data_IF_174770389520
#
_entry.id   IF_174770389520
#
_cell.length_a   1.000
_cell.length_b   1.000
_cell.length_c   1.000
_cell.angle_alpha   90.00
_cell.angle_beta   90.00
_cell.angle_gamma   90.00
#
_symmetry.space_group_name_H-M   'P 1'
#
loop_
_entity.id
_entity.type
_entity.pdbx_description
1 polymer ?
#
# COMPACT_ATOMS: atom_id res chain seq x y z
N UNK A 1 18.65 31.08 -22.18
CA UNK A 1 17.31 30.57 -21.70
C UNK A 1 16.53 28.82 -22.05
N UNK A 2 17.22 27.91 -20.98
CA UNK A 2 16.73 26.72 -21.28
C UNK A 2 15.50 26.80 -20.42
N UNK A 3 14.62 26.11 -22.04
CA UNK A 3 13.04 25.85 -21.68
C UNK A 3 12.95 24.32 -21.34
N UNK A 4 13.26 24.55 -20.27
CA UNK A 4 12.73 22.80 -19.56
C UNK A 4 11.93 22.55 -18.71
N UNK A 5 10.85 21.83 -20.35
CA UNK A 5 9.91 21.92 -19.78
C UNK A 5 9.58 19.97 -20.21
N UNK A 6 10.35 18.86 -19.60
CA UNK A 6 9.90 17.92 -19.99
C UNK A 6 9.01 17.48 -18.80
N UNK A 7 7.86 17.26 -18.63
CA UNK A 7 6.79 17.51 -18.23
C UNK A 7 5.86 16.75 -18.98
N UNK A 8 5.68 15.79 -19.63
CA UNK A 8 4.94 14.90 -20.71
C UNK A 8 3.50 14.83 -19.89
N UNK A 9 2.72 15.65 -20.43
CA UNK A 9 0.83 15.62 -19.65
C UNK A 9 0.66 13.64 -20.26
N UNK A 10 0.45 12.83 -19.02
CA UNK A 10 -0.12 11.76 -19.36
C UNK A 10 -1.85 11.83 -19.66
N UNK A 11 -2.50 11.19 -20.77
CA UNK A 11 -3.41 11.45 -21.14
C UNK A 11 -4.36 10.84 -20.02
N UNK A 12 -5.67 11.23 -20.49
CA UNK A 12 -6.64 10.60 -19.42
C UNK A 12 -7.15 8.89 -20.11
N UNK A 13 -7.18 8.98 -21.39
CA UNK A 13 -7.05 7.54 -21.72
C UNK A 13 -6.01 6.92 -21.04
N UNK A 14 -4.69 7.33 -21.27
CA UNK A 14 -3.37 6.66 -20.89
C UNK A 14 -3.34 6.19 -19.35
N UNK A 15 -3.98 7.16 -18.13
CA UNK A 15 -4.47 6.38 -17.20
C UNK A 15 -5.40 5.38 -16.82
N UNK A 16 -6.82 5.91 -17.75
CA UNK A 16 -7.58 4.77 -17.96
C UNK A 16 -7.05 3.00 -17.93
N UNK A 17 -6.50 3.10 -19.18
CA UNK A 17 -5.60 2.22 -19.84
C UNK A 17 -4.81 1.02 -18.87
N UNK A 18 -3.63 2.43 -18.09
CA UNK A 18 -3.00 2.04 -17.26
C UNK A 18 -3.89 1.12 -16.08
N UNK A 19 -4.50 1.59 -15.47
CA UNK A 19 -5.46 1.31 -14.55
C UNK A 19 -6.49 0.06 -14.72
N UNK A 20 -6.80 -0.23 -16.06
CA UNK A 20 -7.44 -1.55 -16.87
C UNK A 20 -6.53 -2.60 -16.25
N UNK A 21 -5.60 -2.53 -16.96
CA UNK A 21 -4.18 -3.42 -16.97
C UNK A 21 -4.00 -3.97 -15.76
N UNK A 22 -3.68 -2.57 -14.61
CA UNK A 22 -3.54 -3.07 -13.27
C UNK A 22 -4.40 -3.75 -12.37
N UNK A 23 -5.89 -3.51 -12.81
CA UNK A 23 -6.69 -3.85 -12.34
C UNK A 23 -7.24 -5.63 -12.70
N UNK A 24 -6.81 -6.03 -13.77
CA UNK A 24 -6.67 -7.28 -14.63
C UNK A 24 -5.54 -8.08 -14.15
N UNK A 25 -4.39 -7.45 -14.11
CA UNK A 25 -3.39 -8.21 -13.44
C UNK A 25 -3.52 -8.72 -11.63
N UNK A 26 -4.14 -7.51 -10.93
CA UNK A 26 -4.25 -7.82 -9.66
C UNK A 26 -6.01 -9.14 -9.62
N UNK A 27 -7.02 -8.83 -10.31
CA UNK A 27 -7.93 -9.73 -10.12
C UNK A 27 -7.35 -11.31 -10.66
N UNK A 28 -6.56 -11.57 -11.55
CA UNK A 28 -6.06 -12.61 -11.76
C UNK A 28 -5.11 -13.35 -11.01
N UNK A 29 -4.64 -12.16 -10.09
CA UNK A 29 -3.30 -12.48 -9.13
C UNK A 29 -3.91 -13.49 -8.02
N UNK A 30 -5.15 -13.05 -7.59
CA UNK A 30 -5.68 -13.54 -6.40
C UNK A 30 -6.23 -14.38 -6.41
N UNK A 31 -6.90 -15.19 -5.04
CA UNK A 31 -7.84 -16.30 -4.62
C UNK A 31 -9.41 -15.98 -5.14
N UNK A 32 -10.38 -16.54 -5.35
CA UNK A 32 -11.73 -16.50 -5.82
C UNK A 32 -12.24 -15.97 -4.80
N UNK A 33 -11.97 -16.33 -3.42
CA UNK A 33 -12.49 -15.54 -2.05
C UNK A 33 -12.18 -14.09 -2.19
N UNK A 34 -10.40 -13.84 -1.89
CA UNK A 34 -9.67 -12.52 -2.18
C UNK A 34 -10.50 -11.27 -3.53
N UNK A 35 -10.99 -12.31 -4.16
CA UNK A 35 -11.18 -11.52 -5.50
C UNK A 35 -12.66 -10.69 -5.45
N UNK A 36 -13.60 -11.37 -4.53
CA UNK A 36 -15.18 -11.06 -4.20
C UNK A 36 -15.28 -9.69 -2.84
N UNK A 37 -13.55 -9.58 -2.44
CA UNK A 37 -13.52 -8.73 -1.73
C UNK A 37 -12.82 -7.26 -2.57
N UNK A 38 -12.27 -7.66 -3.54
CA UNK A 38 -11.89 -6.36 -4.26
C UNK A 38 -12.74 -6.06 -5.87
N UNK A 39 -13.42 -6.65 -6.23
CA UNK A 39 -14.18 -7.01 -7.48
C UNK A 39 -14.85 -5.53 -7.41
N UNK A 40 -15.56 -4.89 -6.88
CA UNK A 40 -16.03 -3.78 -7.18
C UNK A 40 -15.47 -2.38 -7.29
N UNK A 41 -13.95 -2.80 -6.83
CA UNK A 41 -13.22 -1.58 -6.87
C UNK A 41 -12.92 -0.73 -8.47
N UNK A 42 -13.17 0.23 -8.56
CA UNK A 42 -12.66 0.92 -10.45
C UNK A 42 -11.15 1.14 -10.48
N UNK A 43 -10.95 1.45 -9.45
CA UNK A 43 -9.23 2.07 -9.42
C UNK A 43 -8.66 1.00 -8.74
N UNK A 44 -7.37 0.70 -9.32
CA UNK A 44 -6.42 -0.36 -9.26
C UNK A 44 -5.75 -0.20 -7.83
N UNK A 45 -5.68 1.28 -7.47
CA UNK A 45 -4.98 1.54 -6.18
C UNK A 45 -5.80 1.13 -5.43
N UNK A 46 -6.97 1.45 -5.43
CA UNK A 46 -8.14 0.86 -4.13
C UNK A 46 -7.86 -0.22 -4.02
N UNK A 47 -7.72 -1.19 -4.65
CA UNK A 47 -7.81 -2.97 -4.79
C UNK A 47 -6.35 -3.01 -3.91
N UNK A 48 -5.34 -2.46 -4.45
CA UNK A 48 -4.12 -2.45 -4.03
C UNK A 48 -4.06 -2.08 -2.27
N UNK A 49 -4.71 -1.18 -2.07
CA UNK A 49 -5.22 -0.87 -0.78
C UNK A 49 -5.88 -1.87 0.17
N UNK A 50 -6.71 -2.21 -0.66
CA UNK A 50 -7.06 -3.11 0.26
C UNK A 50 -6.64 -4.81 0.76
N UNK A 51 -5.84 -5.01 -0.42
CA UNK A 51 -5.21 -6.63 -0.06
C UNK A 51 -3.78 -6.02 0.76
N UNK A 52 -2.96 -5.08 0.57
CA UNK A 52 -2.06 -4.47 1.41
C UNK A 52 -2.98 -4.79 2.91
N UNK A 53 -4.46 -3.98 3.08
CA UNK A 53 -5.03 -3.76 4.44
C UNK A 53 -5.06 -5.35 4.77
N UNK A 54 -5.78 -6.32 4.16
CA UNK A 54 -5.93 -7.18 4.28
C UNK A 54 -4.78 -8.59 5.06
N UNK A 55 -3.62 -8.71 4.00
CA UNK A 55 -2.68 -9.36 4.18
C UNK A 55 -1.70 -8.62 5.60
N UNK A 56 -0.64 -7.36 5.30
CA UNK A 56 -0.36 -6.63 6.29
C UNK A 56 -0.57 -6.23 7.50
N UNK A 57 -2.80 -6.16 7.34
CA UNK A 57 -2.93 -4.87 8.73
C UNK A 57 -3.19 -3.44 8.28
N UNK A 58 -4.14 -2.67 8.95
CA UNK A 58 -4.01 -1.52 8.78
C UNK A 58 -3.03 -0.51 8.56
N UNK A 59 -2.28 0.77 7.95
CA UNK A 59 -1.38 1.47 8.39
C UNK A 59 -1.16 1.79 10.44
N UNK A 60 -2.61 1.85 10.86
CA UNK A 60 -2.76 1.93 12.24
C UNK A 60 -2.46 0.82 13.22
N UNK A 61 -2.58 -0.69 12.79
CA UNK A 61 -1.98 -1.66 13.26
C UNK A 61 -0.95 -1.68 13.15
N UNK A 62 0.14 -1.83 11.86
CA UNK A 62 1.36 -1.77 11.51
C UNK A 62 2.09 -0.45 12.15
N UNK A 63 1.89 0.56 12.60
CA UNK A 63 1.77 1.83 13.58
C UNK A 63 2.27 1.01 15.07
N UNK A 64 0.91 0.74 15.50
CA UNK A 64 0.74 0.18 16.66
C UNK A 64 1.72 -0.68 17.01
N UNK A 65 2.27 -1.78 16.40
CA UNK A 65 3.26 -2.70 16.28
C UNK A 65 4.50 -2.10 16.73
N UNK A 66 4.74 -0.88 15.76
CA UNK A 66 6.34 -0.06 15.88
C UNK A 66 6.22 0.07 17.49
N UNK A 67 5.81 1.06 17.40
CA UNK A 67 5.30 1.56 18.91
C UNK A 67 5.81 0.39 20.00
N UNK A 68 4.94 -0.55 19.79
CA UNK A 68 5.24 -1.36 21.13
C UNK A 68 6.85 -1.67 20.89
N UNK A 69 7.52 -2.12 19.38
CA UNK A 69 8.29 -2.85 19.54
C UNK A 69 9.66 -1.48 20.11
N UNK A 70 9.59 -0.40 19.38
CA UNK A 70 10.09 0.68 20.49
C UNK A 70 9.89 1.22 21.62
N UNK A 71 8.82 0.77 22.41
CA UNK A 71 8.55 0.89 24.30
C UNK A 71 9.54 -0.25 24.63
N UNK A 72 9.28 -1.15 23.89
CA UNK A 72 9.88 -2.87 24.45
C UNK A 72 11.56 -2.46 24.63
N UNK A 73 12.12 -2.04 23.13
CA UNK A 73 13.43 -1.98 23.04
C UNK A 73 14.10 -0.31 24.25
N UNK A 74 12.79 0.37 24.36
CA UNK A 74 13.60 1.68 25.36
C UNK A 74 13.11 0.85 26.50
N UNK A 75 12.35 -0.22 27.16
CA UNK A 75 12.49 -0.29 28.44
C UNK A 75 13.49 -1.74 28.69
N UNK A 76 13.82 -2.06 27.94
CA UNK A 76 14.99 -3.39 27.94
C UNK A 76 16.53 -2.44 27.94
N UNK A 77 16.61 -0.96 27.27
CA UNK A 77 18.07 -0.41 27.46
C UNK A 77 17.76 0.15 28.88
N UNK A 78 16.70 1.00 29.66
CA UNK A 78 16.39 1.49 30.76
C UNK A 78 16.94 0.57 31.74
N UNK A 79 16.21 -0.95 32.04
CA UNK A 79 16.84 -1.90 32.86
C UNK A 79 18.19 -2.69 32.91
N UNK A 80 18.69 -2.77 31.31
CA UNK A 80 19.88 -2.83 31.46
C UNK A 80 20.94 -1.99 31.61
N UNK A 81 20.68 -0.70 31.97
CA UNK A 81 21.65 0.51 32.20
C UNK A 81 21.37 0.71 34.14
N UNK A 82 20.19 0.22 34.57
CA UNK A 82 20.11 -0.01 36.02
C UNK A 82 20.79 -1.07 36.44
N UNK A 83 21.55 -1.71 35.83
CA UNK A 83 22.07 -3.08 36.10
C UNK A 83 23.70 -2.91 36.59
#
# INVERSE_FOLDING_TARGET
MEANQEGGSISQDELALGNDKALNAIFNGVTPNVFKIISKCIVAKEAWEILQTAYEGTPKVRMSRLQQLTTKWETAKMENGRR
#
